data_IF_928731206632
#
_entry.id   IF_928731206632
#
_cell.length_a   1.000
_cell.length_b   1.000
_cell.length_c   1.000
_cell.angle_alpha   90.00
_cell.angle_beta   90.00
_cell.angle_gamma   90.00
#
_symmetry.space_group_name_H-M   'P 1'
#
loop_
_entity.id
_entity.type
_entity.pdbx_description
1 polymer ?
#
# COMPACT_ATOMS: atom_id res chain seq x y z
N UNK A 1 -23.50 4.55 9.28
CA UNK A 1 -22.05 4.30 9.00
C UNK A 1 -22.28 2.94 7.48
N UNK A 2 -23.68 2.00 7.14
CA UNK A 2 -23.33 1.46 6.25
C UNK A 2 -23.23 1.83 4.65
N UNK A 3 -23.40 2.98 4.33
CA UNK A 3 -23.59 3.64 3.00
C UNK A 3 -22.62 4.46 2.75
N UNK A 4 -21.11 4.92 4.02
CA UNK A 4 -20.12 4.87 3.26
C UNK A 4 -19.23 3.81 2.67
N UNK A 5 -19.41 2.62 3.12
CA UNK A 5 -18.77 1.26 3.29
C UNK A 5 -19.37 0.95 1.91
N UNK A 6 -20.34 0.85 1.58
CA UNK A 6 -21.43 0.54 0.08
C UNK A 6 -20.40 1.26 -1.15
N UNK A 7 -20.16 2.64 -0.33
CA UNK A 7 -19.68 3.69 -1.37
C UNK A 7 -17.86 3.17 -2.32
N UNK A 8 -17.30 2.67 -1.28
CA UNK A 8 -15.74 2.23 -1.65
C UNK A 8 -16.15 1.47 -2.97
N UNK A 9 -15.17 1.38 -3.68
CA UNK A 9 -14.88 0.77 -5.07
C UNK A 9 -14.30 -0.67 -4.69
N UNK A 10 -13.74 -0.96 -3.94
CA UNK A 10 -13.70 -2.46 -3.40
C UNK A 10 -14.32 -2.59 -2.82
N UNK A 11 -15.67 -2.55 -2.66
CA UNK A 11 -16.59 -3.23 -2.15
C UNK A 11 -18.30 -3.49 -2.85
N UNK A 12 -17.84 -2.63 -4.25
CA UNK A 12 -18.50 -2.61 -5.83
C UNK A 12 -18.47 -4.03 -5.88
N UNK A 13 -19.78 -4.59 -7.07
CA UNK A 13 -20.28 -5.36 -7.83
C UNK A 13 -19.19 -5.20 -9.38
N UNK A 14 -18.40 -5.42 -9.98
CA UNK A 14 -17.82 -5.56 -11.03
C UNK A 14 -19.14 -5.79 -12.37
N UNK A 15 -19.61 -5.11 -12.96
CA UNK A 15 -20.80 -5.48 -13.30
C UNK A 15 -20.47 -6.07 -14.87
N UNK A 16 -18.87 -6.70 -15.49
CA UNK A 16 -18.45 -7.18 -16.45
C UNK A 16 -18.21 -8.42 -15.92
N UNK A 17 -18.05 -8.93 -14.57
CA UNK A 17 -17.70 -10.61 -13.75
C UNK A 17 -19.40 -11.24 -13.04
N UNK A 18 -20.22 -10.11 -13.49
CA UNK A 18 -21.63 -10.30 -12.78
C UNK A 18 -22.19 -11.57 -13.05
N UNK A 19 -22.06 -12.68 -13.91
CA UNK A 19 -22.29 -13.45 -14.26
C UNK A 19 -21.54 -15.04 -14.26
N UNK A 20 -20.18 -14.36 -13.42
CA UNK A 20 -18.86 -15.50 -13.46
C UNK A 20 -19.43 -16.83 -12.91
N UNK A 21 -20.20 -17.14 -11.78
CA UNK A 21 -20.55 -17.93 -11.44
C UNK A 21 -21.33 -19.18 -12.61
N UNK A 22 -22.11 -18.83 -13.34
CA UNK A 22 -22.41 -19.44 -14.44
C UNK A 22 -21.69 -19.61 -15.89
N UNK A 23 -20.53 -18.93 -15.43
CA UNK A 23 -19.57 -19.47 -16.90
C UNK A 23 -19.25 -20.98 -16.42
N UNK A 24 -18.55 -21.57 -17.09
CA UNK A 24 -17.08 -22.28 -17.14
C UNK A 24 -16.05 -21.84 -17.20
N UNK A 25 -15.54 -22.98 -16.79
CA UNK A 25 -14.00 -22.51 -16.62
C UNK A 25 -13.36 -21.49 -17.62
N UNK A 26 -13.28 -21.69 -18.99
CA UNK A 26 -13.02 -21.18 -19.82
C UNK A 26 -13.81 -19.78 -20.17
N UNK A 27 -14.54 -19.87 -19.71
CA UNK A 27 -15.59 -18.33 -19.69
C UNK A 27 -14.93 -17.55 -18.41
N UNK A 28 -14.79 -18.51 -17.34
CA UNK A 28 -13.88 -17.59 -15.98
C UNK A 28 -12.87 -17.12 -16.23
N UNK A 29 -11.54 -18.49 -16.88
CA UNK A 29 -10.39 -17.95 -16.78
C UNK A 29 -10.29 -16.22 -17.76
N UNK A 30 -11.28 -16.10 -19.16
CA UNK A 30 -11.13 -15.44 -19.94
C UNK A 30 -11.91 -13.57 -19.21
N UNK A 31 -12.82 -13.56 -18.13
CA UNK A 31 -13.52 -13.23 -17.55
C UNK A 31 -12.06 -12.23 -16.91
N UNK A 32 -11.31 -13.27 -16.16
CA UNK A 32 -10.75 -12.62 -14.78
C UNK A 32 -9.30 -11.93 -15.99
N UNK A 33 -8.82 -12.32 -17.44
CA UNK A 33 -8.35 -11.99 -17.80
C UNK A 33 -8.18 -10.72 -18.69
N UNK A 34 -9.85 -10.01 -19.06
CA UNK A 34 -10.11 -9.37 -19.63
C UNK A 34 -10.46 -8.26 -18.67
N UNK A 35 -10.12 -8.42 -16.86
CA UNK A 35 -9.89 -7.44 -15.80
C UNK A 35 -9.17 -7.33 -16.01
N UNK A 36 -7.53 -8.26 -15.32
CA UNK A 36 -5.97 -7.71 -15.65
C UNK A 36 -5.86 -6.96 -16.75
N UNK A 37 -6.58 -7.30 -17.87
CA UNK A 37 -5.66 -6.05 -18.79
C UNK A 37 -5.74 -4.78 -18.89
N UNK A 38 -6.96 -4.36 -17.82
CA UNK A 38 -7.32 -2.53 -17.83
C UNK A 38 -6.62 -2.08 -16.50
N UNK A 39 -5.88 -3.09 -15.64
CA UNK A 39 -4.74 -3.19 -14.85
C UNK A 39 -3.65 -1.73 -15.00
N UNK A 40 -2.63 -2.25 -16.42
CA UNK A 40 -1.63 -1.16 -16.55
C UNK A 40 -2.17 -0.35 -17.04
N UNK A 41 -3.30 -0.40 -17.87
CA UNK A 41 -3.84 1.10 -18.19
C UNK A 41 -4.51 2.21 -17.25
N UNK A 42 -4.76 1.76 -15.82
CA UNK A 42 -5.22 2.54 -14.80
C UNK A 42 -3.82 2.78 -14.06
N UNK A 43 -3.03 1.98 -13.88
CA UNK A 43 -1.17 2.40 -13.56
C UNK A 43 -1.19 3.37 -14.49
N UNK A 44 -1.04 3.50 -15.85
CA UNK A 44 -0.57 4.12 -16.86
C UNK A 44 -1.42 5.36 -16.35
N UNK A 45 -2.59 5.72 -15.97
CA UNK A 45 -2.79 7.24 -15.77
C UNK A 45 -2.37 8.23 -14.45
N UNK A 46 -1.70 6.69 -13.42
CA UNK A 46 -0.86 7.45 -12.01
C UNK A 46 0.15 7.44 -12.36
N UNK A 47 1.40 7.72 -13.71
CA UNK A 47 2.49 7.79 -13.92
C UNK A 47 3.03 8.88 -13.47
N UNK A 48 2.24 10.15 -13.81
CA UNK A 48 2.87 11.19 -12.90
C UNK A 48 2.85 11.47 -11.04
N UNK A 49 2.07 10.84 -10.42
CA UNK A 49 1.76 10.52 -8.89
C UNK A 49 3.46 9.72 -9.17
N UNK A 50 3.37 8.79 -9.40
CA UNK A 50 4.69 7.62 -9.47
C UNK A 50 5.71 8.30 -9.35
N UNK A 51 6.07 9.33 -10.62
CA UNK A 51 7.03 10.06 -10.91
C UNK A 51 7.06 10.59 -9.85
N UNK A 52 6.69 11.34 -9.10
CA UNK A 52 6.66 12.75 -7.83
C UNK A 52 7.08 11.42 -6.53
N UNK A 53 6.46 10.22 -6.55
CA UNK A 53 6.53 9.46 -5.53
C UNK A 53 8.12 9.07 -5.31
N UNK A 54 8.91 8.26 -7.06
CA UNK A 54 10.28 8.26 -6.97
C UNK A 54 11.05 9.13 -7.11
N UNK A 55 10.82 10.14 -7.16
CA UNK A 55 11.58 11.20 -7.02
C UNK A 55 11.86 11.58 -5.41
N UNK A 56 11.10 11.71 -4.95
CA UNK A 56 11.22 12.00 -3.25
C UNK A 56 11.90 10.78 -2.59
N UNK A 57 11.68 9.33 -2.87
CA UNK A 57 12.33 8.27 -2.70
C UNK A 57 14.09 8.62 -2.54
N UNK A 58 14.11 8.73 -4.43
CA UNK A 58 15.63 9.08 -4.77
C UNK A 58 16.18 9.90 -3.62
N UNK A 59 15.48 11.00 -3.57
CA UNK A 59 15.94 12.53 -2.97
C UNK A 59 15.97 11.83 -1.36
N UNK A 60 15.80 11.61 -0.44
CA UNK A 60 15.73 10.80 0.62
C UNK A 60 16.79 9.65 0.64
N UNK A 61 17.00 8.86 -0.04
CA UNK A 61 17.93 7.91 -0.07
C UNK A 61 19.38 8.73 -0.29
N UNK A 62 19.57 9.76 -1.21
CA UNK A 62 20.72 10.94 -1.32
C UNK A 62 21.22 11.57 -0.81
N UNK A 63 19.92 11.80 0.43
CA UNK A 63 20.46 12.38 1.62
C UNK A 63 20.91 11.57 2.90
N UNK A 64 20.99 10.14 2.35
CA UNK A 64 21.22 9.39 3.39
C UNK A 64 19.71 8.51 4.18
N UNK A 65 18.65 8.90 3.96
CA UNK A 65 17.41 8.35 4.14
C UNK A 65 17.08 6.59 3.90
N UNK A 66 15.72 6.60 3.96
CA UNK A 66 15.44 5.52 3.76
C UNK A 66 14.08 5.20 3.45
N UNK A 67 13.87 4.12 2.99
CA UNK A 67 12.30 3.78 2.23
C UNK A 67 11.51 2.69 3.15
N UNK A 68 10.30 2.61 3.58
CA UNK A 68 9.67 1.65 4.68
C UNK A 68 7.86 1.67 3.90
N UNK A 69 7.78 0.38 3.46
CA UNK A 69 6.74 0.08 2.84
C UNK A 69 6.01 -0.29 4.24
N UNK A 70 4.66 -0.25 4.56
CA UNK A 70 3.78 -0.66 5.30
C UNK A 70 2.47 -1.02 4.59
N UNK A 71 1.84 -1.94 5.56
CA UNK A 71 0.57 -2.41 5.34
C UNK A 71 0.16 -3.46 5.81
N UNK A 72 -1.02 -3.95 5.91
CA UNK A 72 -2.00 -5.17 6.66
C UNK A 72 -2.14 -6.29 5.47
N UNK A 73 -2.32 -7.65 5.50
CA UNK A 73 -2.56 -8.61 5.06
C UNK A 73 -1.97 -8.65 3.42
N UNK A 74 -2.62 -9.09 2.55
CA UNK A 74 -2.01 -8.53 0.96
C UNK A 74 -1.20 -7.45 0.79
N UNK A 75 -1.78 -6.40 1.19
CA UNK A 75 -1.23 -5.05 1.25
C UNK A 75 0.22 -4.91 1.95
N UNK A 76 0.47 -5.77 2.70
CA UNK A 76 1.62 -5.80 3.85
C UNK A 76 2.44 -6.43 3.23
N UNK A 77 2.59 -7.80 2.32
CA UNK A 77 2.62 -9.16 1.97
C UNK A 77 3.80 -8.59 0.30
N UNK A 78 3.08 -7.38 -0.34
CA UNK A 78 3.59 -6.52 -1.70
C UNK A 78 4.33 -5.94 -0.63
N UNK A 79 4.64 -4.77 0.10
CA UNK A 79 5.73 -4.46 0.50
C UNK A 79 7.01 -5.09 0.95
N UNK A 80 6.39 -5.99 1.60
CA UNK A 80 8.23 -6.67 2.26
C UNK A 80 8.47 -7.78 0.96
N UNK A 81 7.19 -8.45 -0.06
CA UNK A 81 8.05 -8.88 -1.12
C UNK A 81 8.90 -7.86 -2.09
N UNK A 82 8.13 -6.60 -2.60
CA UNK A 82 8.86 -5.51 -2.82
C UNK A 82 11.02 -5.23 -2.52
N UNK A 83 10.66 -5.34 -0.59
CA UNK A 83 11.97 -5.01 -0.18
C UNK A 83 13.02 -5.65 0.33
N UNK A 84 12.45 -7.23 -0.03
CA UNK A 84 13.33 -8.60 0.21
C UNK A 84 14.30 -8.15 -0.90
N UNK A 85 13.54 -8.09 -2.23
CA UNK A 85 14.33 -8.18 -4.28
C UNK A 85 15.08 -7.17 -4.05
N UNK A 86 14.92 -5.86 -3.19
CA UNK A 86 16.08 -4.95 -3.55
C UNK A 86 17.43 -5.55 -3.30
N UNK A 87 17.68 -6.29 -1.86
CA UNK A 87 19.12 -6.30 -1.78
C UNK A 87 19.78 -7.57 -2.65
N UNK A 88 19.24 -8.65 -3.09
CA UNK A 88 19.95 -9.64 -3.86
C UNK A 88 20.14 -8.83 -5.19
N UNK A 89 18.95 -7.74 -5.67
CA UNK A 89 18.90 -7.83 -7.47
C UNK A 89 19.67 -6.08 -7.73
N UNK A 90 19.61 -5.52 -6.49
CA UNK A 90 20.44 -4.18 -6.69
C UNK A 90 21.87 -3.89 -5.38
N UNK A 91 22.18 -5.09 -4.55
CA UNK A 91 23.23 -5.67 -3.55
C UNK A 91 23.21 -4.21 -2.90
N UNK A 92 22.30 -3.68 -2.33
CA UNK A 92 22.16 -2.93 -0.94
C UNK A 92 22.08 -3.39 0.09
N UNK A 93 21.75 -2.55 1.33
CA UNK A 93 21.82 -3.35 2.72
C UNK A 93 20.40 -3.21 2.61
N UNK A 94 19.86 -4.23 3.28
CA UNK A 94 18.67 -5.04 3.59
C UNK A 94 17.82 -3.42 4.98
N UNK A 95 18.85 -2.41 5.02
CA UNK A 95 18.73 -1.72 5.83
C UNK A 95 18.12 -0.69 5.11
N UNK A 96 18.18 -0.29 3.87
CA UNK A 96 17.72 0.57 2.96
C UNK A 96 16.38 0.72 2.54
N UNK A 97 15.41 -0.30 1.94
CA UNK A 97 14.55 -0.48 1.89
C UNK A 97 13.67 -1.19 2.75
N UNK A 98 12.80 -1.26 3.27
CA UNK A 98 12.16 -2.24 4.49
C UNK A 98 10.81 -2.64 4.13
N UNK A 99 9.83 -3.43 4.21
CA UNK A 99 8.86 -3.71 4.35
C UNK A 99 8.37 -4.48 6.08
N UNK A 100 7.16 -3.64 5.94
CA UNK A 100 6.46 -4.38 7.58
C UNK A 100 5.65 -4.47 7.09
N UNK A 101 4.32 -5.41 7.74
CA UNK A 101 3.25 -6.23 7.66
C UNK A 101 2.77 -5.82 9.47
N UNK A 102 1.20 -5.38 8.99
CA UNK A 102 0.51 -5.58 10.62
C UNK A 102 0.49 -7.16 11.40
N UNK A 103 0.78 -7.53 12.41
CA UNK A 103 0.83 -8.42 13.10
C UNK A 103 2.14 -9.00 12.72
N UNK A 104 3.19 -8.72 12.81
CA UNK A 104 4.52 -8.82 11.76
C UNK A 104 4.91 -10.38 11.14
N UNK A 105 5.93 -10.71 11.31
CA UNK A 105 6.77 -11.95 10.67
C UNK A 105 5.17 -13.36 10.64
N UNK A 106 4.66 -13.07 11.64
CA UNK A 106 3.29 -13.92 11.56
C UNK A 106 2.56 -13.93 10.63
N UNK A 107 2.38 -12.80 10.72
CA UNK A 107 1.58 -12.03 8.96
C UNK A 107 1.65 -12.20 8.03
N UNK A 108 3.18 -12.78 7.22
CA UNK A 108 3.38 -13.11 6.36
C UNK A 108 2.87 -14.06 5.94
N UNK A 109 2.73 -15.15 6.92
CA UNK A 109 2.22 -16.65 6.90
C UNK A 109 1.02 -17.20 6.58
N UNK A 110 0.54 -16.21 7.80
CA UNK A 110 -0.51 -17.02 8.58
C UNK A 110 -1.79 -15.46 8.67
N UNK A 111 -2.96 -15.77 8.61
CA UNK A 111 -3.67 -14.98 9.12
C UNK A 111 -3.81 -14.48 10.65
N UNK A 112 -3.49 -12.76 10.79
CA UNK A 112 -2.91 -12.65 11.88
C UNK A 112 -4.50 -11.29 12.53
N UNK A 113 -5.59 -11.31 13.03
CA UNK A 113 -6.75 -10.87 13.05
C UNK A 113 -6.30 -9.66 13.92
N UNK A 114 -7.08 -8.94 13.86
CA UNK A 114 -7.22 -7.31 14.61
C UNK A 114 -6.03 -6.83 14.42
N UNK A 115 -5.14 -7.22 14.11
CA UNK A 115 -3.92 -6.19 13.63
C UNK A 115 -3.99 -5.08 13.09
N UNK A 116 -4.92 -5.04 12.07
CA UNK A 116 -5.02 -4.24 10.81
C UNK A 116 -6.09 -2.69 11.25
N UNK A 117 -6.87 -3.13 12.85
CA UNK A 117 -7.49 -2.40 13.16
C UNK A 117 -7.00 -1.56 14.30
N UNK A 118 -5.81 -1.67 14.29
CA UNK A 118 -5.04 -0.64 15.59
C UNK A 118 -4.08 0.72 15.03
N UNK A 119 -4.89 1.86 14.97
CA UNK A 119 -3.82 3.09 14.42
C UNK A 119 -2.54 2.96 15.81
N UNK A 120 -3.17 2.59 17.11
CA UNK A 120 -1.76 3.15 17.75
C UNK A 120 -0.20 1.94 17.52
N UNK A 121 -0.97 0.67 17.17
CA UNK A 121 0.25 -0.26 16.56
C UNK A 121 1.07 0.12 15.58
N UNK A 122 0.51 1.11 14.07
CA UNK A 122 1.24 1.76 13.41
C UNK A 122 1.86 2.85 13.67
N UNK A 123 1.25 3.44 14.77
CA UNK A 123 1.87 4.75 15.45
C UNK A 123 3.25 4.25 15.84
N UNK A 124 3.36 3.23 17.26
CA UNK A 124 4.64 3.14 17.66
C UNK A 124 5.50 2.20 17.07
N UNK A 125 5.10 1.41 15.65
CA UNK A 125 5.95 0.89 14.96
C UNK A 125 7.31 2.43 14.20
N UNK A 126 6.66 3.50 14.09
CA UNK A 126 7.66 4.52 13.66
C UNK A 126 8.69 4.80 14.54
N UNK A 127 8.29 5.03 15.91
CA UNK A 127 9.16 5.15 16.92
C UNK A 127 9.89 3.74 17.21
N UNK A 128 9.68 2.31 17.08
CA UNK A 128 10.60 1.37 17.08
C UNK A 128 11.38 1.26 16.01
N UNK A 129 11.13 1.90 15.04
CA UNK A 129 12.04 1.53 13.67
C UNK A 129 13.28 2.56 13.55
N UNK A 130 12.89 3.34 14.52
CA UNK A 130 13.77 4.88 14.31
C UNK A 130 13.54 5.57 13.14
N UNK A 131 12.38 6.14 12.66
CA UNK A 131 12.06 6.36 11.36
C UNK A 131 12.18 8.15 11.87
N UNK A 132 12.73 8.74 10.83
CA UNK A 132 13.15 9.87 10.66
C UNK A 132 12.70 10.84 10.14
N UNK A 133 12.85 12.12 9.78
CA UNK A 133 13.00 13.01 8.73
C UNK A 133 13.65 13.16 7.79
N UNK A 134 14.42 12.30 7.77
CA UNK A 134 15.05 11.97 6.19
C UNK A 134 14.33 10.44 6.06
N UNK A 135 13.43 9.97 6.49
CA UNK A 135 13.01 8.75 5.87
C UNK A 135 11.51 9.07 4.71
N UNK A 136 11.64 8.35 3.72
CA UNK A 136 9.88 8.14 3.57
C UNK A 136 9.76 7.02 3.72
N UNK A 137 7.92 6.66 4.18
CA UNK A 137 7.29 6.12 4.50
C UNK A 137 6.34 6.02 3.32
N UNK A 138 5.87 4.37 2.93
CA UNK A 138 4.77 4.28 1.88
C UNK A 138 3.67 3.35 2.55
N UNK A 139 2.73 3.79 2.80
CA UNK A 139 1.74 2.89 3.37
C UNK A 139 0.66 2.63 1.98
N UNK A 140 0.49 1.29 2.38
CA UNK A 140 -0.46 0.49 1.49
C UNK A 140 -1.76 -0.01 1.77
N UNK A 141 -2.68 0.44 0.99
CA UNK A 141 -4.21 0.08 1.46
C UNK A 141 -4.86 0.23 0.57
N UNK A 142 -5.53 -1.30 -0.12
CA UNK A 142 -6.57 -0.82 -0.91
C UNK A 142 -7.54 -0.09 -0.69
N UNK A 143 -8.67 -0.30 0.40
CA UNK A 143 -9.43 0.37 0.74
C UNK A 143 -9.10 2.18 0.95
N UNK A 144 -7.90 2.35 1.31
CA UNK A 144 -7.52 3.95 1.75
C UNK A 144 -8.11 4.07 3.54
N UNK A 145 -8.29 3.22 4.21
CA UNK A 145 -9.06 3.56 5.33
C UNK A 145 -8.62 2.34 6.76
N UNK A 146 -7.05 1.73 5.92
CA UNK A 146 -6.63 1.01 7.04
C UNK A 146 -6.31 1.35 8.42
N UNK A 147 -6.66 1.23 9.54
CA UNK A 147 -6.11 2.10 10.41
C UNK A 147 -4.77 1.97 11.11
N UNK A 148 -4.04 1.17 11.20
CA UNK A 148 -3.00 0.50 11.05
C UNK A 148 -2.24 1.32 10.29
N UNK A 149 -2.03 1.41 8.96
CA UNK A 149 -1.48 2.19 7.57
C UNK A 149 -2.08 3.83 8.09
N UNK A 150 -3.26 4.31 8.88
CA UNK A 150 -3.18 5.43 8.57
C UNK A 150 -2.66 6.05 10.05
N UNK A 151 -2.09 4.73 10.96
CA UNK A 151 -1.68 5.37 12.34
C UNK A 151 -0.31 5.69 11.93
N UNK A 152 0.51 4.55 10.85
CA UNK A 152 1.98 4.82 10.21
C UNK A 152 2.11 6.18 10.12
N UNK A 153 1.02 6.24 8.67
CA UNK A 153 1.80 7.47 7.86
C UNK A 153 1.00 8.64 8.68
N UNK A 154 0.18 9.24 9.68
CA UNK A 154 0.54 9.59 10.45
C UNK A 154 1.09 10.16 11.82
N UNK A 155 1.73 9.20 11.94
CA UNK A 155 3.11 9.45 12.80
C UNK A 155 4.10 9.87 12.07
N UNK A 156 4.32 9.02 11.02
CA UNK A 156 5.40 9.37 9.63
C UNK A 156 5.44 10.88 9.34
N UNK A 157 4.36 11.54 9.24
CA UNK A 157 4.38 13.01 8.60
C UNK A 157 4.18 13.84 10.36
N UNK A 158 4.10 13.26 11.62
CA UNK A 158 4.50 14.04 12.77
C UNK A 158 5.74 14.04 12.96
N UNK A 159 6.84 13.05 12.71
CA UNK A 159 8.21 13.01 12.80
C UNK A 159 9.23 13.83 11.74
N UNK A 160 8.17 14.07 10.37
CA UNK A 160 8.58 14.74 9.80
C UNK A 160 9.09 13.98 8.52
N UNK A 161 9.11 12.39 8.48
CA UNK A 161 9.15 12.48 7.28
C UNK A 161 8.31 12.36 6.17
N UNK A 162 8.30 11.76 4.83
CA UNK A 162 8.05 12.26 4.11
C UNK A 162 7.04 10.88 3.49
N UNK A 163 5.54 11.27 3.28
CA UNK A 163 4.52 10.01 3.24
C UNK A 163 4.34 9.90 1.57
N UNK A 164 4.00 9.04 1.64
CA UNK A 164 3.35 8.09 0.03
C UNK A 164 2.28 6.84 0.63
N UNK A 165 1.04 7.48 0.03
CA UNK A 165 -0.35 6.69 -0.27
C UNK A 165 -0.47 5.55 -1.73
N UNK A 166 -0.84 3.77 -1.47
CA UNK A 166 -1.18 3.36 -2.47
C UNK A 166 -2.27 3.41 -1.97
N UNK A 167 -3.34 2.91 -2.90
CA UNK A 167 -5.06 2.67 -2.88
C UNK A 167 -5.06 2.64 -4.17
N UNK A 168 -6.62 1.80 -3.99
CA UNK A 168 -7.13 1.65 -4.87
C UNK A 168 -8.88 2.63 -5.17
N UNK A 169 -8.51 3.37 -3.65
CA UNK A 169 -10.06 4.04 -3.47
C UNK A 169 -9.71 5.67 -3.44
N UNK A 170 -10.45 6.27 -4.23
CA UNK A 170 -10.11 7.88 -4.78
C UNK A 170 -10.81 8.45 -3.68
N UNK A 171 -10.44 9.41 -3.52
CA UNK A 171 -10.66 10.26 -2.27
C UNK A 171 -11.17 9.95 -0.90
N UNK A 172 -10.35 8.43 -0.69
CA UNK A 172 -9.32 7.84 0.31
C UNK A 172 -8.97 9.10 1.58
N UNK A 173 -9.53 8.49 2.91
CA UNK A 173 -8.33 9.33 3.95
C UNK A 173 -6.98 9.05 3.87
N UNK A 174 -6.30 7.88 3.54
CA UNK A 174 -4.87 7.89 2.82
C UNK A 174 -4.81 8.84 2.32
N UNK A 175 -5.27 8.73 1.18
CA UNK A 175 -4.98 10.00 0.09
C UNK A 175 -5.07 11.24 0.31
N UNK A 176 -5.61 11.82 1.79
CA UNK A 176 -5.90 13.01 1.79
C UNK A 176 -4.72 13.39 3.37
N UNK A 177 -4.02 12.41 3.62
CA UNK A 177 -2.92 12.28 4.49
C UNK A 177 -1.76 12.29 4.44
N UNK A 178 -1.09 11.91 3.17
CA UNK A 178 -0.07 11.30 2.17
C UNK A 178 0.21 12.92 1.08
N UNK A 179 2.07 13.22 1.59
CA UNK A 179 2.73 14.32 0.19
C UNK A 179 2.00 13.50 -1.22
N UNK A 180 1.77 12.67 -1.13
CA UNK A 180 1.57 11.72 -3.03
C UNK A 180 1.23 10.65 -2.44
N UNK A 181 -0.11 10.68 -3.15
CA UNK A 181 -0.81 9.19 -3.64
C UNK A 181 -0.62 8.66 -4.81
N UNK A 182 -0.76 7.38 -4.75
CA UNK A 182 -1.18 6.64 -6.18
C UNK A 182 -2.40 5.80 -5.90
N UNK A 183 -3.07 6.36 -6.84
CA UNK A 183 -4.52 5.80 -7.16
C UNK A 183 -4.84 4.96 -8.50
N UNK A 184 -4.69 3.91 -8.73
CA UNK A 184 -4.80 3.76 -9.74
C UNK A 184 -6.37 2.83 -10.16
N UNK A 185 -7.48 3.60 -10.87
CA UNK A 185 -8.78 2.98 -10.67
C UNK A 185 -9.47 2.62 -12.29
#
# INVERSE_FOLDING_TARGET
>A
MDNYLASLLTEQVNERTKEIDRCDTAGILNMINDEDRIVPEAVGKEIPHIARAVDMIVDAIRGGGRLFYFGAGTSGRLGVLDASECTPTFGVSHDLIQGHIAGGDTALRNAVEDSEDSEDLGRDEIGRLGITASDVVTGIAASGRTPYVLGVVRQAAAVGAKTIGITTNPDSILQREVDVCIAPL
#
